data_IF_244894939746
#
_entry.id   IF_244894939746
#
_cell.length_a   1.000
_cell.length_b   1.000
_cell.length_c   1.000
_cell.angle_alpha   90.00
_cell.angle_beta   90.00
_cell.angle_gamma   90.00
#
_symmetry.space_group_name_H-M   'P 1'
#
loop_
_entity.id
_entity.type
_entity.pdbx_description
1 polymer ?
#
# COMPACT_ATOMS: atom_id res chain seq x y z
N UNK A 1 19.87 26.87 34.79
CA UNK A 1 20.17 25.66 34.17
C UNK A 1 18.90 25.24 33.35
N UNK A 2 19.24 25.53 31.94
CA UNK A 2 18.17 25.74 30.78
C UNK A 2 17.73 24.34 30.82
N UNK A 3 16.64 23.81 30.81
CA UNK A 3 15.91 22.73 30.44
C UNK A 3 16.36 22.85 29.18
N UNK A 4 16.57 21.86 28.64
CA UNK A 4 16.62 21.83 26.82
C UNK A 4 15.39 20.78 27.01
N UNK A 5 14.44 22.00 25.89
CA UNK A 5 12.88 20.69 25.98
C UNK A 5 14.03 19.61 24.68
N UNK A 6 13.70 19.06 25.48
CA UNK A 6 14.08 17.28 24.31
C UNK A 6 12.88 17.83 23.24
N UNK A 7 12.86 17.91 22.05
CA UNK A 7 11.66 17.81 21.01
C UNK A 7 11.33 16.18 20.85
N UNK A 8 10.47 15.75 20.97
CA UNK A 8 10.34 14.10 21.27
C UNK A 8 10.17 14.13 19.46
N UNK A 9 11.03 13.20 19.60
CA UNK A 9 10.92 12.42 18.11
C UNK A 9 9.75 12.09 17.53
N UNK A 10 9.62 12.60 16.60
CA UNK A 10 8.00 12.06 15.89
C UNK A 10 8.69 10.68 15.22
N UNK A 11 6.83 10.20 15.85
CA UNK A 11 7.15 8.60 15.54
C UNK A 11 6.68 8.39 14.72
N UNK A 12 6.81 7.06 13.36
CA UNK A 12 6.12 6.99 12.21
C UNK A 12 6.40 5.07 12.69
N UNK A 13 4.58 4.35 12.50
CA UNK A 13 4.46 2.97 12.11
C UNK A 13 4.26 2.84 10.04
N UNK A 14 4.76 1.97 9.98
CA UNK A 14 4.61 1.45 8.86
C UNK A 14 4.20 -0.24 8.74
N UNK A 15 3.44 -0.65 8.02
CA UNK A 15 3.03 -2.09 7.24
C UNK A 15 3.92 -2.44 6.23
N UNK A 16 4.50 -3.68 6.05
CA UNK A 16 5.44 -4.21 4.73
C UNK A 16 6.66 -3.53 4.92
N UNK A 17 7.31 -2.71 5.88
CA UNK A 17 8.56 -1.82 5.71
C UNK A 17 9.76 -3.01 5.42
N UNK A 18 9.74 -4.10 5.18
CA UNK A 18 11.03 -5.01 4.91
C UNK A 18 11.42 -4.54 3.22
N UNK A 19 10.79 -4.15 2.49
CA UNK A 19 10.87 -4.42 1.09
C UNK A 19 9.74 -3.35 0.44
N UNK A 20 10.40 -2.98 -0.93
CA UNK A 20 9.89 -2.04 -1.46
C UNK A 20 8.91 -0.82 -1.39
N UNK A 21 8.02 -0.35 -2.08
CA UNK A 21 7.82 1.31 -1.30
C UNK A 21 8.12 1.24 0.26
N UNK A 22 7.68 0.16 1.16
CA UNK A 22 7.50 0.53 2.00
C UNK A 22 9.06 0.51 3.27
N UNK A 23 9.83 -0.03 2.50
CA UNK A 23 11.50 0.28 3.12
C UNK A 23 11.51 1.05 2.38
N UNK A 24 11.66 2.35 0.99
CA UNK A 24 11.91 2.94 1.05
C UNK A 24 11.32 4.14 1.63
N UNK A 25 9.93 4.17 1.94
CA UNK A 25 9.53 5.30 3.26
C UNK A 25 9.86 5.09 4.37
N UNK A 26 10.18 4.03 4.90
CA UNK A 26 11.27 3.59 6.41
C UNK A 26 12.45 4.82 6.11
N UNK A 27 13.06 4.13 5.00
CA UNK A 27 14.48 5.26 5.20
C UNK A 27 14.24 6.20 5.14
N UNK A 28 13.35 6.71 4.03
CA UNK A 28 13.05 8.63 4.06
C UNK A 28 12.85 8.73 5.34
N UNK A 29 11.72 8.38 5.89
CA UNK A 29 11.45 9.08 7.19
C UNK A 29 12.28 9.05 8.41
N UNK A 30 12.96 8.24 8.19
CA UNK A 30 14.63 7.81 8.97
C UNK A 30 15.30 8.97 8.96
N UNK A 31 15.57 9.46 7.71
CA UNK A 31 16.16 9.85 7.57
C UNK A 31 15.86 11.99 7.91
N UNK A 32 14.84 11.89 7.78
CA UNK A 32 13.85 13.23 8.10
C UNK A 32 14.05 13.05 10.13
N UNK A 33 14.36 12.40 10.98
CA UNK A 33 14.63 12.12 11.98
C UNK A 33 13.46 11.73 12.60
N UNK A 34 12.56 10.75 11.80
CA UNK A 34 11.74 9.74 12.57
C UNK A 34 12.34 8.94 13.31
N UNK A 35 11.27 8.50 14.55
CA UNK A 35 11.53 6.72 14.98
C UNK A 35 10.62 6.25 14.52
N UNK A 36 10.97 5.14 13.59
CA UNK A 36 10.59 4.27 12.50
C UNK A 36 10.58 2.85 12.97
N UNK A 37 8.89 2.49 13.24
CA UNK A 37 8.40 0.98 13.52
C UNK A 37 8.25 0.30 11.98
N UNK A 38 8.09 -0.60 12.09
CA UNK A 38 7.54 -1.36 10.96
C UNK A 38 7.52 -2.90 11.12
N UNK A 39 6.64 -3.63 10.48
CA UNK A 39 6.72 -4.71 10.02
C UNK A 39 6.87 -5.48 8.56
N UNK A 40 7.96 -6.36 8.59
CA UNK A 40 8.37 -7.22 7.89
C UNK A 40 7.87 -9.08 7.91
N UNK A 41 7.56 -9.57 7.04
CA UNK A 41 7.67 -11.05 6.58
C UNK A 41 8.56 -11.98 7.48
N UNK A 42 9.84 -11.46 6.69
CA UNK A 42 11.37 -12.67 6.78
C UNK A 42 11.58 -12.07 7.53
N UNK A 43 12.68 -12.76 8.01
CA UNK A 43 14.03 -12.85 8.89
C UNK A 43 14.97 -11.52 7.89
N UNK A 44 15.59 -11.92 6.70
CA UNK A 44 16.24 -11.63 5.40
C UNK A 44 15.77 -9.90 5.61
N UNK A 45 14.41 -9.66 5.10
CA UNK A 45 14.19 -8.05 4.86
C UNK A 45 14.02 -7.16 6.49
N UNK A 46 14.24 -8.11 7.69
CA UNK A 46 14.61 -7.02 8.86
C UNK A 46 15.85 -7.05 9.04
N UNK A 47 17.05 -7.98 8.63
CA UNK A 47 18.54 -7.98 8.55
C UNK A 47 18.53 -7.01 7.90
N UNK A 48 18.28 -6.97 6.64
CA UNK A 48 18.80 -6.19 5.66
C UNK A 48 18.40 -4.62 6.29
N UNK A 49 16.96 -4.25 6.35
CA UNK A 49 17.14 -3.12 6.61
C UNK A 49 17.30 -2.56 8.04
N UNK A 50 17.60 -3.09 9.14
CA UNK A 50 18.28 -2.79 10.01
C UNK A 50 19.44 -2.70 9.70
N UNK A 51 20.66 -3.19 8.77
CA UNK A 51 21.72 -2.76 8.52
C UNK A 51 21.54 -1.33 7.59
N UNK A 52 20.89 -1.21 6.37
CA UNK A 52 21.25 -0.15 5.82
C UNK A 52 20.07 0.99 6.48
N UNK A 53 19.54 1.24 7.25
CA UNK A 53 19.18 2.19 8.49
C UNK A 53 20.35 2.38 9.67
N UNK A 54 21.28 1.83 9.53
CA UNK A 54 22.19 2.16 11.23
C UNK A 54 21.38 1.84 12.29
N UNK A 55 20.45 1.10 12.18
CA UNK A 55 19.45 0.95 13.41
C UNK A 55 18.54 1.52 13.54
N UNK A 56 18.61 2.89 12.72
CA UNK A 56 17.50 3.99 12.78
C UNK A 56 15.79 3.48 12.91
N UNK A 57 15.70 2.26 11.55
CA UNK A 57 14.21 1.77 11.70
C UNK A 57 14.49 0.29 12.70
N UNK A 58 13.32 0.36 13.15
CA UNK A 58 12.87 -1.30 13.96
C UNK A 58 11.91 -1.96 13.36
N UNK A 59 12.32 -3.13 12.69
CA UNK A 59 10.98 -4.22 12.23
C UNK A 59 10.65 -5.09 13.57
N UNK A 60 9.30 -5.47 13.15
CA UNK A 60 9.31 -6.34 13.83
C UNK A 60 8.69 -7.55 12.55
N UNK A 61 8.93 -8.75 12.96
CA UNK A 61 8.24 -10.08 12.17
C UNK A 61 6.87 -9.91 12.75
N UNK A 62 6.16 -9.72 11.28
CA UNK A 62 4.00 -9.73 12.37
C UNK A 62 3.78 -10.04 10.68
N UNK A 63 3.17 -10.86 10.40
CA UNK A 63 1.40 -10.88 9.44
C UNK A 63 0.42 -10.10 10.01
N UNK A 64 0.40 -9.17 9.14
CA UNK A 64 -1.08 -7.80 9.33
C UNK A 64 -2.26 -9.13 9.56
N UNK A 65 -2.04 -10.42 9.12
CA UNK A 65 -3.72 -11.33 9.10
C UNK A 65 -3.89 -11.67 10.37
N UNK A 66 -2.61 -11.70 11.10
CA UNK A 66 -2.72 -12.21 12.56
C UNK A 66 -2.73 -10.82 13.71
N UNK A 67 -4.21 -10.75 13.79
CA UNK A 67 -4.59 -9.62 14.37
C UNK A 67 -3.98 -9.83 16.38
N UNK A 68 -3.40 -10.73 16.70
CA UNK A 68 -3.15 -11.15 17.81
C UNK A 68 -1.46 -10.41 17.82
N UNK A 69 -0.75 -10.90 16.70
CA UNK A 69 0.39 -10.25 16.55
C UNK A 69 0.29 -8.38 16.57
N UNK A 70 -0.54 -8.45 15.31
CA UNK A 70 -0.92 -7.44 15.11
C UNK A 70 -1.22 -6.14 16.94
N UNK A 71 -1.79 -6.89 17.55
CA UNK A 71 -1.70 -5.79 18.85
C UNK A 71 -0.56 -5.96 19.62
N UNK A 72 -0.07 -6.87 19.54
CA UNK A 72 1.31 -7.37 20.50
C UNK A 72 2.41 -6.05 19.49
N UNK A 73 2.32 -5.71 18.36
CA UNK A 73 3.19 -5.01 17.74
C UNK A 73 2.72 -3.35 18.29
N UNK A 74 1.46 -3.35 18.12
CA UNK A 74 0.94 -1.71 18.25
C UNK A 74 1.33 -1.40 19.83
N UNK A 75 1.27 -2.34 20.67
CA UNK A 75 1.45 -2.56 22.09
C UNK A 75 2.87 -2.13 22.49
N UNK A 76 3.98 -3.05 21.46
CA UNK A 76 5.33 -2.63 22.02
C UNK A 76 5.91 -1.28 20.95
N UNK A 77 4.73 -0.98 20.08
CA UNK A 77 5.51 0.32 19.35
C UNK A 77 5.07 1.56 20.68
N UNK A 78 3.63 1.29 21.64
CA UNK A 78 3.42 2.46 22.36
C UNK A 78 3.68 2.37 23.54
N UNK A 79 4.81 1.26 23.75
CA UNK A 79 5.37 1.17 25.35
C UNK A 79 6.76 1.84 25.03
N UNK A 80 7.22 2.19 23.39
CA UNK A 80 8.50 2.84 23.21
C UNK A 80 8.13 4.38 22.62
N UNK A 81 7.21 4.68 22.42
CA UNK A 81 6.75 5.88 21.88
C UNK A 81 5.91 7.35 22.92
N UNK A 82 6.49 6.78 24.42
CA UNK A 82 5.37 7.21 25.50
C UNK A 82 4.21 7.03 25.30
N UNK A 83 3.80 6.16 24.44
CA UNK A 83 2.56 5.91 23.98
C UNK A 83 1.19 6.81 22.30
N UNK A 84 2.31 7.61 22.38
CA UNK A 84 1.76 8.64 21.29
C UNK A 84 2.65 8.32 19.59
N UNK A 85 1.35 8.03 18.48
CA UNK A 85 1.91 7.84 16.75
C UNK A 85 1.71 8.97 16.34
N UNK A 86 2.88 9.60 16.01
CA UNK A 86 2.49 10.83 14.84
C UNK A 86 1.77 10.09 13.65
N UNK A 87 2.60 9.45 12.77
CA UNK A 87 2.36 8.64 11.30
C UNK A 87 1.90 7.16 11.85
N UNK A 88 0.73 6.80 11.20
CA UNK A 88 1.06 5.54 10.28
C UNK A 88 0.76 5.41 9.18
N UNK A 89 1.65 4.75 8.36
CA UNK A 89 1.96 3.96 6.85
C UNK A 89 1.42 2.85 6.54
N UNK A 90 -0.51 2.86 6.12
CA UNK A 90 -1.08 1.10 5.85
C UNK A 90 -0.34 1.34 4.52
N UNK A 91 0.99 0.22 4.09
CA UNK A 91 1.30 0.37 2.89
C UNK A 91 1.62 -1.24 2.95
N UNK A 92 1.61 -2.03 3.79
CA UNK A 92 1.07 -4.06 3.00
C UNK A 92 0.28 -3.87 2.38
N UNK A 93 0.30 -4.83 1.34
CA UNK A 93 -0.30 -5.22 0.45
C UNK A 93 -0.20 -6.97 -0.18
N UNK A 94 -1.01 -7.18 -1.13
CA UNK A 94 -0.72 -7.88 -1.96
C UNK A 94 -1.50 -8.39 -3.37
N UNK A 95 -0.79 -8.59 -4.31
CA UNK A 95 -1.75 -8.75 -5.66
C UNK A 95 -2.00 -9.84 -6.48
N UNK A 96 -3.40 -10.10 -6.75
CA UNK A 96 -3.70 -11.90 -7.31
C UNK A 96 -4.06 -11.25 -8.44
N UNK A 97 -3.48 -11.37 -9.56
CA UNK A 97 -3.77 -11.07 -11.45
C UNK A 97 -4.23 -12.96 -11.88
N UNK A 98 -5.36 -12.61 -12.59
CA UNK A 98 -6.13 -13.43 -13.14
C UNK A 98 -7.15 -13.37 -13.94
N UNK A 99 -7.99 -14.20 -14.57
CA UNK A 99 -9.08 -13.66 -15.14
C UNK A 99 -10.53 -14.47 -13.96
N UNK A 100 -11.49 -13.57 -13.29
CA UNK A 100 -12.27 -13.71 -12.18
C UNK A 100 -12.55 -15.11 -12.34
N UNK A 101 -13.28 -15.85 -13.27
CA UNK A 101 -13.62 -16.68 -13.45
C UNK A 101 -12.97 -17.97 -13.13
N UNK A 102 -11.14 -18.28 -13.36
CA UNK A 102 -10.35 -19.11 -13.20
C UNK A 102 -9.38 -19.01 -12.06
N UNK A 103 -10.13 -17.85 -11.13
CA UNK A 103 -9.40 -17.22 -9.98
C UNK A 103 -9.54 -18.47 -8.71
N UNK A 104 -8.71 -18.67 -8.03
CA UNK A 104 -9.15 -19.65 -6.60
C UNK A 104 -9.54 -19.24 -6.11
N UNK A 105 -11.13 -19.12 -5.65
CA UNK A 105 -11.74 -18.07 -4.45
C UNK A 105 -10.76 -18.10 -3.43
N UNK A 106 -10.17 -18.74 -2.49
CA UNK A 106 -8.96 -18.71 -1.77
C UNK A 106 -7.86 -17.74 -1.86
N UNK A 107 -7.31 -17.97 -2.98
CA UNK A 107 -6.41 -16.28 -3.55
C UNK A 107 -7.53 -14.78 -3.85
N UNK A 108 -8.48 -15.23 -3.86
CA UNK A 108 -8.91 -13.42 -3.46
C UNK A 108 -9.51 -13.78 -2.40
N UNK A 109 -9.84 -14.26 -1.37
CA UNK A 109 -10.14 -13.88 -0.01
C UNK A 109 -8.61 -13.86 0.87
N UNK A 110 -7.28 -14.53 0.58
CA UNK A 110 -5.98 -14.23 0.39
C UNK A 110 -6.38 -12.43 0.97
N UNK A 111 -6.00 -11.64 -0.52
CA UNK A 111 -5.78 -10.50 -1.43
C UNK A 111 -6.79 -9.76 -0.34
N UNK A 112 -8.00 -9.92 0.63
CA UNK A 112 -9.01 -9.49 0.96
C UNK A 112 -8.79 -9.52 2.46
N UNK A 113 -8.00 -10.49 3.10
CA UNK A 113 -7.50 -10.77 4.47
C UNK A 113 -6.08 -9.81 4.78
N UNK A 114 -5.26 -9.60 3.88
CA UNK A 114 -3.72 -8.73 3.42
C UNK A 114 -4.64 -7.38 3.61
N UNK A 115 -5.07 -7.41 2.15
CA UNK A 115 -5.51 -5.63 1.56
C UNK A 115 -6.48 -4.91 2.63
N UNK A 116 -7.76 -5.54 3.18
CA UNK A 116 -8.30 -4.93 3.92
C UNK A 116 -8.42 -5.42 5.46
N UNK A 117 -8.77 -6.88 6.17
CA UNK A 117 -8.91 -6.86 7.21
C UNK A 117 -7.67 -6.84 7.69
N UNK A 118 -6.48 -7.04 7.39
CA UNK A 118 -5.17 -7.07 8.39
C UNK A 118 -4.87 -5.46 8.19
N UNK A 119 -5.30 -4.61 7.33
CA UNK A 119 -4.93 -3.11 7.13
C UNK A 119 -6.25 -2.27 8.15
N UNK A 120 -7.34 -3.04 8.60
CA UNK A 120 -8.44 -2.59 9.36
C UNK A 120 -7.39 -3.11 10.99
N UNK A 121 -7.14 -4.38 11.24
CA UNK A 121 -6.69 -4.54 12.23
C UNK A 121 -5.55 -3.95 12.77
N UNK A 122 -4.32 -3.23 11.67
CA UNK A 122 -3.34 -2.43 12.26
C UNK A 122 -4.11 -0.33 12.50
N UNK A 123 -4.96 -0.24 11.56
CA UNK A 123 -5.77 0.78 11.79
C UNK A 123 -6.21 0.87 13.19
N UNK A 124 -6.88 0.14 13.69
CA UNK A 124 -7.75 -0.07 14.97
C UNK A 124 -6.31 -0.27 16.23
N UNK A 125 -6.05 -1.46 16.20
CA UNK A 125 -4.87 -1.56 16.65
C UNK A 125 -4.29 -0.22 17.54
N UNK A 126 -3.54 0.88 16.33
CA UNK A 126 -2.60 1.87 16.58
C UNK A 126 -3.72 3.29 16.84
N UNK A 127 -5.34 2.84 16.66
CA UNK A 127 -5.88 3.98 17.01
C UNK A 127 -5.70 4.89 18.86
N UNK A 128 -5.35 4.22 19.92
CA UNK A 128 -5.13 4.64 20.99
C UNK A 128 -4.19 5.72 20.91
N UNK A 129 -2.51 5.28 20.69
CA UNK A 129 -1.81 5.85 20.17
C UNK A 129 -1.81 6.99 19.35
N UNK A 130 -2.72 7.29 17.73
CA UNK A 130 -2.89 8.15 17.25
C UNK A 130 -3.85 9.31 17.91
N UNK A 131 -4.53 8.71 18.62
CA UNK A 131 -5.60 9.81 19.22
C UNK A 131 -4.54 10.45 20.25
N UNK A 132 -3.74 9.89 21.04
CA UNK A 132 -2.83 10.55 21.70
C UNK A 132 -1.95 11.39 21.36
N UNK A 133 -1.18 11.36 20.23
CA UNK A 133 -0.32 11.86 19.02
C UNK A 133 -1.29 13.34 18.30
N UNK A 134 -2.54 13.20 17.91
CA UNK A 134 -3.47 13.57 17.09
C UNK A 134 -2.64 13.56 15.76
N UNK A 135 -2.47 12.22 15.66
CA UNK A 135 -1.49 11.81 14.80
C UNK A 135 -2.27 12.01 13.41
N UNK A 136 -1.60 11.27 12.57
CA UNK A 136 -2.19 10.99 11.15
C UNK A 136 -1.69 9.41 10.47
N UNK A 137 -2.75 9.14 9.31
CA UNK A 137 -3.05 8.14 8.81
C UNK A 137 -2.52 8.08 7.53
N UNK A 138 -2.09 7.33 6.78
CA UNK A 138 -1.68 7.34 5.29
C UNK A 138 -2.33 6.07 4.76
N UNK A 139 -3.32 5.79 4.01
CA UNK A 139 -3.50 4.23 3.16
C UNK A 139 -3.12 4.53 1.99
N UNK A 140 -2.35 3.61 1.71
CA UNK A 140 -1.46 3.33 0.20
C UNK A 140 -2.23 2.60 -0.41
N UNK A 141 -2.77 3.20 -1.42
CA UNK A 141 -3.68 2.73 -2.65
C UNK A 141 -2.73 2.42 -3.96
N UNK A 142 -3.91 2.59 -5.29
CA UNK A 142 -3.82 2.16 -6.42
C UNK A 142 -4.82 2.76 -7.33
N UNK A 143 -4.37 3.49 -8.22
CA UNK A 143 -4.65 3.93 -9.53
C UNK A 143 -6.39 3.08 -10.40
N UNK A 144 -5.68 1.36 -9.83
CA UNK A 144 -6.49 0.19 -10.40
C UNK A 144 -8.22 0.46 -9.35
N UNK A 145 -8.06 0.90 -8.04
CA UNK A 145 -9.31 1.17 -7.25
C UNK A 145 -10.24 2.09 -8.01
N UNK A 146 -9.79 2.50 -8.80
CA UNK A 146 -10.78 4.00 -9.41
C UNK A 146 -10.98 3.44 -10.96
N UNK A 147 -9.47 2.69 -11.48
CA UNK A 147 -9.94 2.26 -13.01
C UNK A 147 -10.03 0.54 -13.03
N UNK A 148 -10.85 -0.07 -12.54
CA UNK A 148 -10.49 -1.34 -12.43
C UNK A 148 -10.33 -1.93 -13.88
N UNK A 149 -8.54 -3.13 -14.05
CA UNK A 149 -8.12 -3.14 -15.40
C UNK A 149 -8.87 -4.89 -15.32
N UNK A 150 -9.58 -5.44 -16.59
CA UNK A 150 -9.39 -6.69 -16.76
C UNK A 150 -8.35 -7.43 -16.05
N UNK A 151 -8.77 -9.06 -15.63
CA UNK A 151 -7.11 -9.49 -14.81
C UNK A 151 -6.62 -8.78 -13.40
N UNK A 152 -7.22 -7.93 -13.09
CA UNK A 152 -6.80 -7.68 -12.05
C UNK A 152 -7.56 -7.10 -10.77
N UNK A 153 -8.98 -7.65 -11.24
CA UNK A 153 -10.05 -7.63 -10.21
C UNK A 153 -10.46 -7.35 -8.70
N UNK A 154 -9.62 -8.48 -8.12
CA UNK A 154 -9.59 -8.45 -6.69
C UNK A 154 -8.14 -7.41 -5.83
N UNK A 155 -7.70 -7.14 -6.80
CA UNK A 155 -6.12 -6.20 -6.45
C UNK A 155 -7.76 -4.57 -6.58
N UNK A 156 -8.27 -4.38 -7.18
CA UNK A 156 -8.60 -3.41 -7.60
C UNK A 156 -9.61 -3.26 -6.45
N UNK A 157 -10.70 -4.47 -6.46
CA UNK A 157 -11.55 -4.35 -5.63
C UNK A 157 -11.41 -4.28 -4.00
N UNK A 158 -10.53 -4.42 -3.50
CA UNK A 158 -9.58 -4.69 -2.16
C UNK A 158 -8.85 -2.95 -1.85
N UNK A 159 -8.39 -2.82 -2.90
CA UNK A 159 -8.26 -1.24 -3.10
C UNK A 159 -9.29 -0.34 -2.41
N UNK A 160 -10.26 -0.37 -3.32
CA UNK A 160 -11.52 0.46 -3.35
C UNK A 160 -12.48 0.37 -2.49
N UNK A 161 -12.52 -0.87 -1.40
CA UNK A 161 -13.01 -0.73 -0.25
C UNK A 161 -11.98 -0.57 0.94
N UNK A 162 -10.79 -0.08 1.11
CA UNK A 162 -10.07 0.45 1.56
C UNK A 162 -9.95 1.64 1.85
N UNK A 163 -10.40 2.42 0.44
CA UNK A 163 -10.65 3.83 0.39
C UNK A 163 -11.95 4.17 1.11
N UNK A 164 -12.70 3.56 1.00
CA UNK A 164 -14.20 3.83 1.51
C UNK A 164 -13.74 3.29 2.74
N UNK A 165 -13.40 2.40 3.48
CA UNK A 165 -13.04 2.51 4.89
C UNK A 165 -12.36 4.05 5.13
N UNK A 166 -11.27 4.25 4.61
CA UNK A 166 -10.53 5.48 4.54
C UNK A 166 -11.48 6.97 4.34
N UNK A 167 -12.47 6.76 3.83
CA UNK A 167 -13.52 8.33 3.67
C UNK A 167 -14.30 8.38 5.43
N UNK A 168 -14.51 6.58 5.85
CA UNK A 168 -15.18 6.85 6.97
C UNK A 168 -14.28 7.22 8.13
N UNK A 169 -13.39 6.05 8.73
CA UNK A 169 -11.95 7.02 9.27
C UNK A 169 -11.86 7.96 9.45
N UNK A 170 -11.86 9.43 8.20
CA UNK A 170 -11.70 10.41 8.04
C UNK A 170 -13.08 10.89 8.95
N UNK A 171 -14.19 10.82 8.56
CA UNK A 171 -15.15 11.57 9.43
C UNK A 171 -15.31 11.29 11.02
N UNK A 172 -15.12 9.91 11.23
CA UNK A 172 -15.36 9.61 12.80
C UNK A 172 -13.96 9.63 13.79
N UNK A 173 -12.78 10.26 12.85
CA UNK A 173 -11.27 10.06 13.63
C UNK A 173 -11.44 11.94 14.00
N UNK A 174 -11.96 12.80 13.14
CA UNK A 174 -11.36 13.86 13.17
C UNK A 174 -11.90 14.60 14.31
N UNK A 175 -13.17 14.02 15.31
CA UNK A 175 -13.03 14.41 16.22
C UNK A 175 -11.89 14.05 17.28
N UNK A 176 -11.00 13.40 17.05
CA UNK A 176 -9.76 12.94 17.99
C UNK A 176 -9.09 13.64 16.96
N UNK A 177 -9.33 14.66 15.89
CA UNK A 177 -7.72 15.30 15.62
C UNK A 177 -6.99 14.63 14.21
N UNK A 178 -7.16 13.47 14.15
CA UNK A 178 -6.90 12.47 13.35
C UNK A 178 -7.14 12.53 12.02
N UNK A 179 -5.81 13.08 11.23
CA UNK A 179 -6.05 13.01 10.24
C UNK A 179 -5.72 11.46 8.81
N UNK A 180 -7.17 11.44 7.73
CA UNK A 180 -6.70 10.04 7.59
C UNK A 180 -6.76 10.63 5.74
N UNK A 181 -5.25 10.19 5.04
CA UNK A 181 -5.44 10.73 4.37
C UNK A 181 -5.47 9.04 2.96
N UNK A 182 -5.56 9.34 1.31
CA UNK A 182 -5.59 8.30 0.67
C UNK A 182 -4.27 8.47 -0.35
N UNK A 183 -3.44 7.91 -0.01
CA UNK A 183 -2.16 7.82 -0.95
C UNK A 183 -2.09 6.77 -2.43
N UNK A 184 -2.77 7.60 -3.44
CA UNK A 184 -3.07 7.05 -4.39
C UNK A 184 -1.91 6.56 -5.47
N UNK A 185 -1.53 5.34 -5.65
CA UNK A 185 -0.41 5.05 -6.02
C UNK A 185 -0.36 4.81 -7.78
N UNK A 186 0.72 5.06 -8.47
CA UNK A 186 1.20 4.40 -9.77
C UNK A 186 1.35 3.61 -9.84
N UNK A 187 1.94 3.24 -11.11
CA UNK A 187 2.96 2.50 -11.52
C UNK A 187 4.74 2.12 -10.99
N UNK A 188 4.92 1.09 -10.13
CA UNK A 188 6.55 1.51 -9.57
C UNK A 188 7.35 0.68 -10.04
N UNK A 189 8.26 1.05 -10.03
CA UNK A 189 10.02 0.18 -10.46
C UNK A 189 10.31 -0.27 -8.52
N UNK A 190 9.59 -1.33 -8.41
CA UNK A 190 10.25 -2.26 -6.94
C UNK A 190 10.33 -3.15 -7.31
N UNK A 191 11.22 -4.14 -6.13
CA UNK A 191 11.48 -5.40 -6.58
C UNK A 191 10.38 -6.50 -6.89
N UNK A 192 8.74 -5.54 -7.30
CA UNK A 192 7.73 -6.30 -7.27
C UNK A 192 7.52 -6.48 -8.83
N UNK A 193 8.10 -5.79 -9.49
CA UNK A 193 7.76 -6.51 -11.25
C UNK A 193 8.01 -7.76 -11.18
N UNK A 194 9.36 -7.92 -10.62
CA UNK A 194 9.93 -9.25 -10.70
C UNK A 194 9.09 -10.60 -10.41
N UNK A 195 8.50 -10.32 -8.78
CA UNK A 195 7.44 -10.53 -7.99
C UNK A 195 6.07 -11.05 -8.95
N UNK A 196 6.06 -10.11 -9.75
CA UNK A 196 4.61 -9.76 -10.43
C UNK A 196 4.50 -10.41 -11.56
N UNK A 197 5.74 -10.68 -12.57
CA UNK A 197 5.86 -11.17 -13.13
C UNK A 197 5.85 -13.34 -13.24
N UNK A 198 6.77 -13.19 -12.09
CA UNK A 198 6.65 -14.45 -11.41
C UNK A 198 5.33 -15.21 -11.26
N UNK A 199 4.61 -14.33 -10.66
CA UNK A 199 3.00 -14.30 -10.46
C UNK A 199 2.31 -14.52 -11.53
N UNK A 200 2.03 -13.82 -12.26
CA UNK A 200 1.45 -14.08 -14.00
C UNK A 200 2.24 -15.64 -14.13
N UNK A 201 3.02 -15.99 -14.71
CA UNK A 201 4.13 -16.55 -14.86
C UNK A 201 2.92 -18.19 -14.20
N UNK A 202 2.95 -18.28 -13.17
CA UNK A 202 2.53 -19.06 -12.09
C UNK A 202 0.87 -19.45 -12.22
N UNK A 203 0.50 -18.03 -12.78
CA UNK A 203 -1.05 -18.31 -13.43
C UNK A 203 -1.16 -19.08 -14.70
N UNK A 204 -0.55 -18.96 -15.49
CA UNK A 204 -0.55 -18.98 -17.09
C UNK A 204 -0.55 -21.28 -16.66
N UNK A 205 1.00 -21.12 -15.56
CA UNK A 205 1.15 -22.52 -15.78
C UNK A 205 -0.14 -23.71 -15.16
N UNK A 206 -0.94 -22.63 -14.32
CA UNK A 206 -1.91 -23.45 -13.57
C UNK A 206 -3.36 -23.76 -14.33
N UNK A 207 -3.37 -22.95 -15.57
CA UNK A 207 -4.53 -22.74 -16.11
C UNK A 207 -4.91 -24.37 -16.77
N UNK A 208 -5.79 -24.83 -16.53
CA UNK A 208 -6.45 -26.42 -17.54
C UNK A 208 -5.86 -25.65 -19.16
N UNK A 209 -5.98 -26.63 -20.33
CA UNK A 209 -6.10 -26.68 -21.26
C UNK A 209 -7.38 -25.72 -22.03
N UNK A 210 -8.46 -26.45 -21.30
CA UNK A 210 -9.63 -25.00 -21.35
C UNK A 210 -9.38 -23.38 -21.02
N UNK A 211 -9.01 -22.97 -20.04
CA UNK A 211 -9.04 -22.23 -19.73
C UNK A 211 -7.47 -21.17 -20.47
N UNK A 212 -7.03 -21.85 -20.87
CA UNK A 212 -5.54 -21.26 -21.85
C UNK A 212 -6.64 -21.09 -22.99
N UNK A 213 -7.04 -22.01 -23.53
CA UNK A 213 -8.24 -21.60 -24.79
C UNK A 213 -9.34 -20.52 -24.71
N UNK A 214 -9.52 -20.11 -23.83
CA UNK A 214 -10.39 -19.07 -22.88
C UNK A 214 -9.55 -17.69 -22.97
N UNK A 215 -8.86 -17.90 -22.21
CA UNK A 215 -8.46 -16.58 -21.64
C UNK A 215 -6.66 -16.49 -21.81
N UNK A 216 -6.23 -17.78 -22.34
CA UNK A 216 -4.53 -17.65 -22.27
C UNK A 216 -3.51 -16.45 -23.04
N UNK A 217 -4.42 -16.39 -23.98
CA UNK A 217 -3.74 -15.27 -25.28
C UNK A 217 -4.02 -13.76 -24.44
N UNK A 218 -5.55 -13.50 -23.84
CA UNK A 218 -5.54 -12.14 -23.57
C UNK A 218 -5.12 -11.96 -22.19
N UNK A 219 -5.11 -13.23 -21.51
CA UNK A 219 -3.87 -12.56 -20.26
C UNK A 219 -2.57 -12.91 -20.43
N UNK A 220 -1.87 -13.10 -21.28
CA UNK A 220 -0.61 -13.08 -21.67
C UNK A 220 -0.43 -12.01 -22.29
N UNK A 221 -1.41 -11.12 -23.24
CA UNK A 221 -0.99 -9.63 -23.72
C UNK A 221 -1.36 -8.72 -22.16
N UNK A 222 -2.05 -8.97 -21.11
CA UNK A 222 -2.21 -8.22 -20.07
C UNK A 222 -0.91 -8.41 -19.18
N UNK A 223 -0.47 -9.66 -19.46
CA UNK A 223 1.20 -9.51 -18.39
C UNK A 223 1.65 -9.07 -18.75
N UNK A 224 2.16 -9.01 -20.53
CA UNK A 224 3.23 -8.27 -21.01
C UNK A 224 3.46 -6.74 -21.13
N UNK A 225 1.75 -6.25 -21.01
CA UNK A 225 1.56 -4.59 -20.79
C UNK A 225 1.67 -4.11 -19.27
N UNK A 226 0.91 -5.13 -18.01
CA UNK A 226 1.63 -4.90 -16.78
C UNK A 226 2.73 -4.93 -16.49
N UNK A 227 3.77 -5.63 -16.86
CA UNK A 227 4.79 -6.21 -16.86
C UNK A 227 5.86 -4.56 -17.54
N UNK A 228 5.40 -4.06 -18.69
CA UNK A 228 5.76 -3.05 -19.12
C UNK A 228 5.42 -1.89 -18.72
N UNK A 229 4.01 -1.70 -18.32
CA UNK A 229 3.82 -0.31 -16.90
C UNK A 229 4.69 -0.44 -15.79
N UNK A 230 4.94 -1.34 -15.02
CA UNK A 230 5.85 -1.63 -14.08
C UNK A 230 7.25 -1.22 -14.19
N UNK A 231 7.71 -1.66 -15.35
CA UNK A 231 9.21 -1.15 -16.02
C UNK A 231 9.33 -0.01 -16.06
N UNK A 232 8.45 1.20 -16.48
CA UNK A 232 8.82 2.46 -17.15
C UNK A 232 7.96 3.09 -15.75
N UNK A 233 7.66 2.19 -14.53
CA UNK A 233 6.64 3.42 -13.69
C UNK A 233 8.04 3.82 -13.37
N UNK A 234 7.10 4.99 -11.67
CA UNK A 234 8.06 5.62 -10.87
C UNK A 234 9.14 4.52 -10.35
N UNK A 235 10.21 5.16 -10.02
CA UNK A 235 10.91 4.99 -8.85
C UNK A 235 10.92 4.79 -7.52
N UNK A 236 10.97 3.93 -6.89
CA UNK A 236 10.39 3.43 -5.70
C UNK A 236 10.70 4.48 -4.83
N UNK A 237 11.87 4.97 -4.81
CA UNK A 237 12.67 6.01 -3.81
C UNK A 237 11.43 7.35 -4.32
N UNK A 238 11.53 7.94 -5.50
CA UNK A 238 10.67 8.60 -5.78
C UNK A 238 9.22 9.36 -5.35
N UNK A 239 8.78 7.17 -5.52
CA UNK A 239 7.39 7.52 -5.06
C UNK A 239 7.47 7.39 -3.46
N UNK A 240 8.21 7.08 -2.78
CA UNK A 240 8.63 6.89 -1.09
C UNK A 240 8.53 8.73 -0.98
N UNK A 241 9.93 9.31 -1.83
CA UNK A 241 9.26 11.10 -0.94
C UNK A 241 8.22 11.34 -1.35
N UNK A 242 7.36 11.55 -2.33
CA UNK A 242 5.89 11.54 -2.74
C UNK A 242 4.95 11.27 -1.88
N UNK A 243 5.35 9.72 -1.14
CA UNK A 243 4.15 9.53 0.39
C UNK A 243 4.51 10.54 1.35
N UNK A 244 5.72 10.42 1.61
CA UNK A 244 6.41 11.47 2.76
C UNK A 244 5.98 12.77 2.78
N UNK A 245 5.91 13.35 1.57
CA UNK A 245 5.70 14.98 1.06
C UNK A 245 3.83 14.88 1.77
N UNK A 246 2.95 14.23 1.20
CA UNK A 246 1.55 13.76 1.54
C UNK A 246 1.55 13.64 3.52
N UNK A 247 1.89 12.78 3.82
CA UNK A 247 2.17 12.56 4.82
C UNK A 247 2.33 13.75 5.72
N UNK A 248 3.14 14.87 5.43
CA UNK A 248 3.94 15.41 5.91
C UNK A 248 2.84 17.06 5.63
N UNK A 249 2.15 17.13 4.80
CA UNK A 249 1.27 18.18 3.92
C UNK A 249 0.32 18.69 4.71
N UNK A 250 0.42 19.88 5.07
CA UNK A 250 -0.80 20.73 5.85
C UNK A 250 -1.00 21.80 5.37
N UNK A 251 -2.53 21.82 4.95
CA UNK A 251 -3.69 21.00 5.53
C UNK A 251 -3.48 19.95 4.74
N UNK A 252 -4.09 18.44 5.66
CA UNK A 252 -3.97 17.33 5.12
C UNK A 252 -4.98 17.37 3.87
N UNK A 253 -4.44 16.38 2.65
CA UNK A 253 -5.40 15.84 1.44
C UNK A 253 -5.89 14.71 1.79
N UNK A 254 -7.40 15.03 0.87
CA UNK A 254 -8.07 14.01 1.41
C UNK A 254 -7.68 13.04 0.78
N UNK A 255 -7.00 12.59 -0.68
CA UNK A 255 -6.62 12.02 -1.52
C UNK A 255 -5.58 12.83 -2.45
N UNK A 256 -4.36 12.57 -2.69
CA UNK A 256 -3.34 12.68 -3.35
C UNK A 256 -2.43 11.18 -4.26
N UNK A 257 -1.72 11.86 -4.96
CA UNK A 257 -1.37 11.02 -6.49
C UNK A 257 -0.09 10.78 -5.92
N UNK A 258 0.50 9.48 -6.72
CA UNK A 258 2.01 9.20 -6.27
C UNK A 258 2.10 8.85 -8.01
N UNK A 259 3.20 9.67 -8.50
CA UNK A 259 3.22 9.45 -9.55
C UNK A 259 2.20 10.09 -10.82
N UNK A 260 2.29 10.65 -11.82
CA UNK A 260 2.09 10.85 -12.93
C UNK A 260 0.93 10.13 -13.54
N UNK A 261 1.40 8.97 -14.16
CA UNK A 261 -0.04 8.21 -14.52
C UNK A 261 -0.96 8.10 -13.44
N UNK A 262 -0.88 7.89 -12.19
CA UNK A 262 -1.76 8.15 -11.01
C UNK A 262 -2.77 9.49 -11.15
N UNK A 263 -2.11 10.41 -11.37
CA UNK A 263 -2.74 11.83 -11.73
C UNK A 263 -3.53 12.03 -12.82
N UNK A 264 -2.60 11.22 -14.21
CA UNK A 264 -3.84 11.32 -15.26
C UNK A 264 -5.14 10.26 -15.13
N UNK A 265 -5.12 9.06 -14.79
CA UNK A 265 -6.02 8.20 -14.41
C UNK A 265 -7.27 8.79 -13.57
N UNK A 266 -6.85 9.21 -12.63
CA UNK A 266 -7.73 10.23 -11.59
C UNK A 266 -8.68 11.07 -12.32
N UNK A 267 -7.97 12.22 -12.97
CA UNK A 267 -8.59 12.92 -14.10
C UNK A 267 -9.72 12.33 -14.96
N UNK A 268 -8.87 11.58 -15.65
CA UNK A 268 -9.48 10.39 -16.54
C UNK A 268 -11.10 10.14 -16.24
N UNK A 269 -11.37 9.71 -14.58
CA UNK A 269 -12.39 8.65 -14.09
C UNK A 269 -13.31 10.03 -13.86
N UNK A 270 -13.11 11.46 -13.83
CA UNK A 270 -13.66 12.49 -13.22
C UNK A 270 -14.38 13.17 -14.77
N UNK A 271 -13.65 12.81 -15.52
CA UNK A 271 -13.92 13.77 -16.94
C UNK A 271 -14.28 13.12 -17.87
N UNK A 272 -14.87 11.70 -17.53
CA UNK A 272 -14.53 10.56 -19.22
C UNK A 272 -16.25 10.11 -18.73
N UNK A 273 -16.89 9.68 -20.21
CA UNK A 273 -18.06 8.70 -19.94
C UNK A 273 -17.59 7.45 -19.29
N UNK A 274 -18.87 6.26 -18.83
CA UNK A 274 -18.51 5.16 -18.34
C UNK A 274 -17.74 4.52 -19.89
N UNK A 275 -18.64 4.33 -20.98
CA UNK A 275 -18.31 4.16 -22.02
C UNK A 275 -16.90 4.27 -22.64
N UNK A 276 -16.58 5.21 -22.22
CA UNK A 276 -14.91 5.60 -22.56
C UNK A 276 -13.65 5.59 -21.98
N UNK A 277 -14.61 5.10 -21.00
CA UNK A 277 -13.54 4.26 -19.41
C UNK A 277 -13.38 2.88 -19.97
N UNK A 278 -14.32 2.23 -20.45
CA UNK A 278 -14.34 0.57 -20.74
C UNK A 278 -13.45 0.36 -21.84
N UNK A 279 -13.67 1.34 -23.11
CA UNK A 279 -12.42 1.62 -24.42
C UNK A 279 -11.41 1.49 -23.57
N UNK A 280 -10.87 3.03 -22.70
CA UNK A 280 -9.81 3.04 -22.08
C UNK A 280 -8.82 1.59 -21.31
N UNK A 281 -9.65 0.73 -20.45
CA UNK A 281 -9.49 -0.15 -19.90
C UNK A 281 -9.28 -1.31 -21.05
N UNK A 282 -9.61 -1.63 -21.50
CA UNK A 282 -9.06 -2.30 -22.97
C UNK A 282 -8.05 -1.78 -23.61
N UNK A 283 -7.57 -0.82 -23.86
CA UNK A 283 -6.72 0.03 -24.21
C UNK A 283 -5.24 -0.32 -23.36
N UNK A 284 -5.74 0.14 -22.03
CA UNK A 284 -4.35 -0.19 -21.41
C UNK A 284 -3.92 -1.08 -21.30
N UNK A 285 -4.54 -2.52 -21.46
CA UNK A 285 -4.09 -3.69 -21.14
C UNK A 285 -3.77 -4.18 -22.81
N UNK A 286 -4.31 -3.61 -23.43
CA UNK A 286 -4.14 -4.46 -24.80
C UNK A 286 -4.94 -5.31 -25.49
N UNK A 287 -6.13 -5.45 -25.25
CA UNK A 287 -7.39 -5.96 -25.38
C UNK A 287 -8.45 -5.32 -26.49
N UNK A 288 -7.81 -4.26 -27.38
CA UNK A 288 -8.98 -3.91 -28.07
C UNK A 288 -8.91 -4.63 -29.35
#
# INVERSE_FOLDING_TARGET
>A
MSRVIQQSSRCAAITGAGSGLGRDIALGLAAKGYRVFGTAITPEEITDLQQASDGAVTLTSCDITDEPAVKRWAHAVSGQTDGGLNLLISNAGILTSGPIETSPLDSIRREFEVNVFGALSVVNAFLPALRKARGRIVQVSTWTAHLPLPFNGPSGASKAAMEVFATVYREELKRFGIDVVVAVAGNMKTGGPAKTAAGLARTVERMTLEERDLYGKAFGTFAAKLNSMQDNGLASVDAAKRVIEIAEQNPAPRIATVGQDAEEILRVVREKSDDEQDALRLQIVGLE
#
